data_IF_951757902989
#
_entry.id   IF_951757902989
#
_cell.length_a   1.000
_cell.length_b   1.000
_cell.length_c   1.000
_cell.angle_alpha   90.00
_cell.angle_beta   90.00
_cell.angle_gamma   90.00
#
_symmetry.space_group_name_H-M   'P 1'
#
loop_
_entity.id
_entity.type
_entity.pdbx_description
1 polymer ?
#
# COMPACT_ATOMS: atom_id res chain seq x y z
N UNK A 1 10.99 -16.04 -0.93
CA UNK A 1 10.05 -14.94 -0.76
C UNK A 1 8.64 -15.36 -0.15
N UNK A 2 8.87 -14.98 1.68
CA UNK A 2 7.61 -15.01 2.39
C UNK A 2 6.32 -14.12 2.20
N UNK A 3 5.21 -14.47 2.23
CA UNK A 3 4.13 -13.38 2.07
C UNK A 3 4.38 -12.58 2.50
N UNK A 4 4.62 -11.45 1.58
CA UNK A 4 4.02 -9.97 2.38
C UNK A 4 2.63 -9.67 3.00
N UNK A 5 1.53 -11.36 2.95
CA UNK A 5 0.52 -11.50 3.30
C UNK A 5 0.00 -12.39 4.04
N UNK A 6 1.58 -13.15 4.84
CA UNK A 6 1.39 -13.87 6.21
C UNK A 6 1.89 -12.70 7.51
N UNK A 7 1.78 -11.95 7.53
CA UNK A 7 2.45 -10.89 8.92
C UNK A 7 1.59 -11.00 10.07
N UNK A 8 0.90 -11.33 9.77
CA UNK A 8 -0.53 -11.40 10.80
C UNK A 8 -0.09 -12.62 12.00
N UNK A 9 0.77 -12.24 12.34
CA UNK A 9 1.90 -13.10 13.48
C UNK A 9 1.13 -12.85 15.27
N UNK A 10 0.77 -12.04 15.02
CA UNK A 10 0.86 -11.22 16.97
C UNK A 10 -0.69 -11.25 16.95
N UNK A 11 -1.79 -12.09 18.01
CA UNK A 11 -2.46 -11.88 19.00
C UNK A 11 -4.01 -11.34 18.35
N UNK A 12 -4.73 -12.48 18.04
CA UNK A 12 -6.11 -12.25 18.67
C UNK A 12 -6.61 -11.36 18.73
N UNK A 13 -7.09 -10.71 17.22
CA UNK A 13 -7.43 -9.81 17.15
C UNK A 13 -8.54 -10.01 15.85
N UNK A 14 -9.73 -9.28 15.74
CA UNK A 14 -10.93 -9.05 14.77
C UNK A 14 -9.84 -8.99 13.41
N UNK A 15 -10.54 -9.40 12.36
CA UNK A 15 -9.81 -9.51 10.89
C UNK A 15 -9.01 -8.05 10.56
N UNK A 16 -7.81 -7.62 10.90
CA UNK A 16 -7.06 -6.65 11.10
C UNK A 16 -7.76 -5.65 9.51
N UNK A 17 -8.04 -5.90 8.42
CA UNK A 17 -8.53 -6.02 6.92
C UNK A 17 -9.58 -5.37 7.18
N UNK A 18 -10.21 -6.36 7.57
CA UNK A 18 -11.58 -5.16 7.94
C UNK A 18 -11.78 -4.28 8.39
N UNK A 19 -11.00 -3.95 9.55
CA UNK A 19 -11.36 -2.69 10.11
C UNK A 19 -10.24 -1.95 9.46
N UNK A 20 -8.89 -2.42 9.06
CA UNK A 20 -8.25 -1.16 8.05
C UNK A 20 -9.48 -0.62 6.39
N UNK A 21 -10.14 -1.87 5.98
CA UNK A 21 -10.82 -1.41 4.66
C UNK A 21 -11.86 -0.06 5.26
N UNK A 22 -12.62 -0.35 6.32
CA UNK A 22 -13.59 0.08 7.26
C UNK A 22 -13.12 1.55 7.99
N UNK A 23 -11.80 1.63 8.17
CA UNK A 23 -11.23 2.78 8.38
C UNK A 23 -11.10 3.63 7.29
N UNK A 24 -10.33 3.22 6.01
CA UNK A 24 -10.18 3.76 4.47
C UNK A 24 -11.47 4.84 4.24
N UNK A 25 -12.42 3.70 4.31
CA UNK A 25 -13.67 4.18 3.77
C UNK A 25 -14.44 5.34 4.73
N UNK A 26 -14.12 5.45 6.14
CA UNK A 26 -14.33 6.27 6.99
C UNK A 26 -13.73 7.30 6.01
N UNK A 27 -12.24 7.79 5.68
CA UNK A 27 -11.52 8.68 5.73
C UNK A 27 -12.04 8.92 4.13
N UNK A 28 -11.91 8.25 3.47
CA UNK A 28 -12.15 8.70 1.94
C UNK A 28 -13.42 9.77 2.22
N UNK A 29 -14.81 8.83 2.94
CA UNK A 29 -16.03 9.90 2.52
C UNK A 29 -16.00 10.79 3.24
N UNK A 30 -14.74 10.94 4.23
CA UNK A 30 -14.64 12.87 5.10
C UNK A 30 -13.68 13.52 4.75
N UNK A 31 -12.90 13.20 2.79
CA UNK A 31 -11.50 13.49 2.65
C UNK A 31 -10.84 13.86 3.22
N UNK A 32 -10.82 12.69 3.66
CA UNK A 32 -9.01 12.55 4.90
C UNK A 32 -7.74 12.33 4.46
N UNK A 33 -7.72 11.53 2.44
CA UNK A 33 -6.79 12.10 1.85
C UNK A 33 -6.85 12.95 1.37
N UNK A 34 -5.37 13.61 1.13
CA UNK A 34 -5.13 14.51 0.54
C UNK A 34 -4.42 14.55 -0.64
N UNK A 35 -4.58 15.34 -2.22
CA UNK A 35 -3.58 14.86 -3.02
C UNK A 35 -1.89 15.50 -3.16
N UNK A 36 -1.75 16.23 -1.93
CA UNK A 36 -0.79 16.80 -1.94
C UNK A 36 0.13 16.12 0.21
N UNK A 37 -0.76 15.12 0.25
CA UNK A 37 0.08 14.25 1.64
C UNK A 37 -0.47 13.20 1.75
N UNK A 38 -0.21 12.53 1.71
CA UNK A 38 -0.03 11.02 1.93
C UNK A 38 0.59 10.33 3.64
N UNK A 39 0.62 10.91 4.45
CA UNK A 39 1.09 10.98 5.61
C UNK A 39 -0.27 10.07 6.37
N UNK A 40 -1.39 10.24 6.09
CA UNK A 40 -2.79 9.71 6.78
C UNK A 40 -2.74 8.41 6.29
N UNK A 41 -2.57 7.85 4.75
CA UNK A 41 -2.07 6.91 4.46
C UNK A 41 -1.42 5.99 5.08
N UNK A 42 -0.31 6.37 5.13
CA UNK A 42 1.20 5.70 5.57
C UNK A 42 0.88 5.58 6.82
N UNK A 43 0.59 6.57 7.92
CA UNK A 43 0.18 6.37 9.17
C UNK A 43 -0.87 5.06 9.30
N UNK A 44 -1.82 5.23 8.51
CA UNK A 44 -3.26 4.39 9.19
C UNK A 44 -2.08 2.83 8.70
N UNK A 45 -1.95 3.02 7.01
CA UNK A 45 -0.83 1.87 7.13
C UNK A 45 0.05 1.13 7.92
N UNK A 46 0.45 1.96 8.78
CA UNK A 46 1.67 2.03 9.73
C UNK A 46 0.66 1.23 11.32
N UNK A 47 0.08 1.74 11.62
CA UNK A 47 -1.19 1.73 12.53
C UNK A 47 -1.60 -0.13 12.27
N UNK A 48 -2.02 -0.45 11.34
CA UNK A 48 -2.93 -1.73 11.24
C UNK A 48 -1.71 -3.04 10.51
N UNK A 49 -0.36 -2.84 10.35
CA UNK A 49 0.79 -3.73 9.02
C UNK A 49 2.34 -3.31 10.33
N UNK A 50 1.96 -2.07 11.16
CA UNK A 50 3.58 -1.64 11.56
C UNK A 50 4.55 -1.18 10.75
N UNK A 51 5.42 -0.81 11.44
CA UNK A 51 6.71 0.43 10.47
C UNK A 51 7.25 -0.09 9.77
N UNK A 52 7.47 -1.91 9.56
CA UNK A 52 8.62 -2.40 9.31
C UNK A 52 7.84 -2.80 7.51
N UNK A 53 6.57 -2.92 7.60
CA UNK A 53 5.47 -2.88 6.46
C UNK A 53 5.66 -1.98 5.96
N UNK A 54 5.77 -0.95 6.68
CA UNK A 54 5.45 1.03 5.63
C UNK A 54 6.87 1.25 5.11
N UNK A 55 7.69 0.52 5.65
CA UNK A 55 9.05 1.48 4.94
C UNK A 55 9.14 -0.05 4.23
N UNK A 56 8.59 -1.14 4.09
CA UNK A 56 8.76 -1.78 2.40
C UNK A 56 7.71 -1.75 1.89
N UNK A 57 6.84 -0.69 2.14
CA UNK A 57 5.87 -0.23 1.22
C UNK A 57 6.53 1.09 0.01
N UNK A 58 7.08 1.82 0.97
CA UNK A 58 7.82 3.01 0.93
C UNK A 58 9.03 3.04 0.07
N UNK A 59 9.79 2.11 0.23
CA UNK A 59 10.99 1.12 -0.57
C UNK A 59 10.56 0.80 -2.09
N UNK A 60 9.65 0.14 -2.03
CA UNK A 60 9.03 -0.64 -3.27
C UNK A 60 7.44 0.31 -4.23
N UNK A 61 7.48 1.37 -3.66
CA UNK A 61 6.76 2.12 -4.53
C UNK A 61 7.26 2.24 -5.79
N UNK A 62 8.41 2.32 -6.13
CA UNK A 62 8.99 2.56 -6.99
C UNK A 62 10.43 1.43 -7.74
N UNK A 63 10.20 0.24 -7.79
CA UNK A 63 11.23 -0.84 -8.14
C UNK A 63 11.59 -0.61 -9.75
N UNK A 64 12.77 0.27 -9.78
CA UNK A 64 13.42 0.28 -11.08
C UNK A 64 13.43 -0.94 -12.15
N UNK A 65 13.07 -0.97 -13.19
CA UNK A 65 12.60 -1.88 -14.00
C UNK A 65 14.46 -2.45 -14.76
N UNK A 66 14.78 -3.25 -14.63
CA UNK A 66 16.05 -2.95 -15.19
C UNK A 66 16.43 -2.87 -16.61
N UNK A 67 17.37 -2.21 -17.18
CA UNK A 67 17.81 -2.08 -18.65
C UNK A 67 17.12 -3.46 -18.97
N UNK A 68 16.22 -2.57 -20.30
CA UNK A 68 15.48 -3.15 -21.61
C UNK A 68 16.64 -3.75 -22.31
N UNK A 69 17.38 -4.53 -21.88
CA UNK A 69 18.61 -5.74 -22.36
C UNK A 69 19.48 -6.62 -21.25
N UNK A 70 19.31 -6.35 -20.45
CA UNK A 70 19.71 -7.67 -19.56
C UNK A 70 19.19 -8.54 -18.97
N UNK A 71 18.92 -9.59 -19.19
CA UNK A 71 18.48 -10.76 -19.28
C UNK A 71 18.90 -11.35 -17.60
N UNK A 72 19.40 -10.60 -16.98
CA UNK A 72 19.80 -10.98 -15.64
C UNK A 72 19.38 -10.10 -14.82
N UNK A 73 18.49 -9.31 -14.65
CA UNK A 73 17.93 -8.46 -13.95
C UNK A 73 16.25 -8.35 -14.24
N UNK A 74 15.48 -9.14 -13.13
CA UNK A 74 13.90 -9.20 -13.49
C UNK A 74 13.51 -7.28 -13.75
N UNK A 75 12.68 -7.38 -14.72
CA UNK A 75 11.82 -5.87 -14.82
C UNK A 75 10.39 -6.59 -13.24
N UNK A 76 11.00 -5.33 -12.28
CA UNK A 76 10.70 -5.13 -11.03
C UNK A 76 10.37 -3.52 -11.28
N UNK A 77 8.47 -3.72 -11.45
CA UNK A 77 7.84 -2.22 -11.37
C UNK A 77 7.41 -2.12 -10.01
N UNK A 78 7.75 -0.98 -9.49
CA UNK A 78 7.24 -0.42 -8.26
C UNK A 78 5.68 -0.98 -8.17
N UNK A 79 5.33 -0.62 -7.03
CA UNK A 79 3.63 -0.94 -6.79
C UNK A 79 2.25 0.58 -7.38
N UNK A 80 3.29 1.69 -7.92
CA UNK A 80 2.97 2.66 -8.02
C UNK A 80 3.52 2.41 -9.99
N UNK A 81 4.38 1.52 -10.39
CA UNK A 81 4.55 1.28 -11.61
C UNK A 81 6.30 2.50 -11.88
N UNK A 82 6.26 2.89 -13.06
CA UNK A 82 7.30 3.30 -13.59
C UNK A 82 7.14 4.94 -12.96
N UNK A 83 8.62 5.39 -12.34
CA UNK A 83 8.77 6.60 -11.83
C UNK A 83 8.66 8.39 -12.68
N UNK A 84 8.14 8.30 -13.87
CA UNK A 84 7.78 9.13 -14.51
C UNK A 84 6.63 10.05 -14.46
N UNK A 85 6.14 9.93 -13.07
CA UNK A 85 5.00 10.58 -12.51
C UNK A 85 5.34 11.49 -11.65
N UNK A 86 5.02 12.70 -11.57
CA UNK A 86 5.95 13.65 -11.41
C UNK A 86 4.72 14.34 -9.98
N UNK A 87 3.75 14.08 -9.76
CA UNK A 87 3.39 13.75 -8.20
C UNK A 87 2.60 12.20 -7.79
N UNK A 88 3.43 11.81 -6.73
CA UNK A 88 3.00 10.13 -6.38
C UNK A 88 2.05 10.02 -5.44
N UNK A 89 1.59 11.19 -4.81
CA UNK A 89 0.99 11.32 -3.57
C UNK A 89 -0.29 10.92 -3.57
N UNK A 90 -0.99 11.61 -5.07
CA UNK A 90 -2.15 11.03 -5.61
C UNK A 90 -2.43 9.10 -5.26
N UNK A 91 -1.14 9.13 -6.37
CA UNK A 91 -1.55 7.74 -6.79
C UNK A 91 -0.94 6.73 -5.52
N UNK A 92 -0.68 6.93 -4.23
CA UNK A 92 -0.26 6.30 -3.00
C UNK A 92 -1.93 5.93 -2.34
N UNK A 93 -2.38 7.01 -2.06
CA UNK A 93 -3.63 7.45 -1.60
C UNK A 93 -4.80 6.35 -2.56
N UNK A 94 -4.58 6.71 -4.09
CA UNK A 94 -5.43 5.34 -4.74
C UNK A 94 -5.15 4.41 -4.60
N UNK A 95 -4.08 4.22 -4.35
CA UNK A 95 -3.32 2.59 -4.16
C UNK A 95 -3.94 1.90 -2.47
N UNK A 96 -4.11 3.15 -1.55
CA UNK A 96 -4.33 2.38 -0.38
C UNK A 96 -5.73 2.23 -0.65
N UNK A 97 -6.81 3.29 -0.84
CA UNK A 97 -7.96 3.46 -1.46
C UNK A 97 -8.55 1.95 -2.34
N UNK A 98 -7.91 2.02 -3.38
CA UNK A 98 -8.49 0.47 -3.79
C UNK A 98 -7.81 -0.62 -3.61
N UNK A 99 -6.61 -0.45 -2.94
CA UNK A 99 -6.42 -1.77 -1.94
C UNK A 99 -7.64 -2.04 -0.42
N UNK A 100 -8.02 -1.08 -0.59
CA UNK A 100 -9.23 -1.45 1.10
C UNK A 100 -11.04 -1.85 0.21
N UNK A 101 -10.83 -0.83 -1.16
CA UNK A 101 -12.20 -1.47 -2.15
C UNK A 101 -12.01 -3.20 -2.19
N UNK A 102 -11.07 -3.79 -2.69
CA UNK A 102 -10.85 -4.99 -3.40
C UNK A 102 -10.40 -5.77 -1.87
N UNK A 103 -9.83 -5.66 -0.93
CA UNK A 103 -9.74 -6.31 0.46
C UNK A 103 -11.04 -6.19 0.89
N UNK A 104 -12.34 -5.50 0.71
CA UNK A 104 -13.62 -5.26 1.45
C UNK A 104 -14.30 -6.37 0.65
N UNK A 105 -14.16 -7.24 -0.71
CA UNK A 105 -14.37 -7.77 -1.32
C UNK A 105 -13.83 -9.05 -1.63
N UNK A 106 -12.74 -8.94 -0.87
CA UNK A 106 -12.60 -10.43 -0.47
C UNK A 106 -12.29 -11.10 0.96
N UNK A 107 -12.73 -10.56 1.96
CA UNK A 107 -12.93 -10.51 3.12
C UNK A 107 -14.21 -10.52 3.87
N UNK A 108 -15.38 -9.61 3.16
CA UNK A 108 -16.63 -10.03 3.62
C UNK A 108 -17.38 -11.61 2.74
#
# INVERSE_FOLDING_TARGET
MEPVLTGCGRKKREKPWVHFCNDVTVLESRRGFSDNDASVALGLFEIYFGADLRQQLEQHLWDQPGYQGDPSKPLKTGILGNTKVPNHIPLLNAWIINLAKVGFHLYV
#
